data_IF_192677930441
#
_entry.id   IF_192677930441
#
_cell.length_a   1.000
_cell.length_b   1.000
_cell.length_c   1.000
_cell.angle_alpha   90.00
_cell.angle_beta   90.00
_cell.angle_gamma   90.00
#
_symmetry.space_group_name_H-M   'P 1'
#
loop_
_entity.id
_entity.type
_entity.pdbx_description
1 polymer ?
#
# COMPACT_ATOMS: atom_id res chain seq x y z
N UNK A 1 -22.56 -6.68 13.48
CA UNK A 1 -22.36 -5.63 12.39
C UNK A 1 -23.46 -4.19 12.50
N UNK A 2 -23.19 -3.08 12.42
CA UNK A 2 -24.07 -2.06 11.64
C UNK A 2 -24.58 -1.66 13.09
N UNK A 3 -23.89 -1.88 13.89
CA UNK A 3 -24.28 -1.41 15.86
C UNK A 3 -23.99 -0.12 15.72
N UNK A 4 -24.77 0.89 16.83
CA UNK A 4 -24.38 2.13 16.92
C UNK A 4 -24.16 2.25 18.63
N UNK A 5 -22.71 2.67 19.08
CA UNK A 5 -22.13 1.90 20.47
C UNK A 5 -21.90 3.31 20.85
N UNK A 6 -22.71 4.38 21.68
CA UNK A 6 -21.93 5.60 22.49
C UNK A 6 -22.12 5.65 24.26
N UNK A 7 -21.29 5.96 23.98
CA UNK A 7 -20.89 6.71 25.54
C UNK A 7 -20.67 6.09 26.59
N UNK A 8 -19.86 4.52 25.98
CA UNK A 8 -19.19 3.88 27.30
C UNK A 8 -18.21 3.64 27.63
N UNK A 9 -17.96 2.53 27.89
CA UNK A 9 -15.71 2.52 28.34
C UNK A 9 -15.49 2.22 27.52
N UNK A 10 -15.76 1.19 27.16
CA UNK A 10 -15.38 0.62 25.69
C UNK A 10 -16.70 0.23 24.48
N UNK A 11 -16.27 0.34 23.57
CA UNK A 11 -17.80 0.34 22.05
C UNK A 11 -17.44 -1.20 21.98
N UNK A 12 -16.69 -1.35 21.54
CA UNK A 12 -16.29 -3.25 21.65
C UNK A 12 -14.95 -3.61 22.42
N UNK A 13 -15.45 -4.72 23.45
CA UNK A 13 -13.82 -5.00 24.20
C UNK A 13 -13.95 -6.76 23.81
N UNK A 14 -12.68 -7.08 23.34
CA UNK A 14 -12.96 -8.61 23.31
C UNK A 14 -11.37 -9.01 23.85
N UNK A 15 -11.86 -10.14 24.97
CA UNK A 15 -10.76 -10.74 25.81
C UNK A 15 -10.45 -12.12 25.70
N UNK A 16 -9.04 -12.60 25.24
CA UNK A 16 -9.09 -14.09 24.83
C UNK A 16 -10.17 -14.36 23.81
N UNK A 17 -10.58 -13.85 22.59
CA UNK A 17 -11.59 -14.01 21.74
C UNK A 17 -11.10 -13.43 20.65
N UNK A 18 -10.91 -15.20 19.60
CA UNK A 18 -10.34 -14.76 18.17
C UNK A 18 -11.60 -15.01 17.17
N UNK A 19 -10.94 -14.79 16.11
CA UNK A 19 -12.02 -15.33 14.55
C UNK A 19 -12.70 -14.34 15.20
N UNK A 20 -13.54 -13.20 15.66
CA UNK A 20 -14.11 -12.47 15.50
C UNK A 20 -14.35 -11.43 14.04
N UNK A 21 -15.19 -11.04 13.89
CA UNK A 21 -16.01 -9.54 12.58
C UNK A 21 -16.77 -8.33 13.36
N UNK A 22 -15.93 -7.56 13.32
CA UNK A 22 -16.36 -6.51 13.95
C UNK A 22 -16.22 -5.60 12.00
N UNK A 23 -17.66 -5.30 12.04
CA UNK A 23 -18.06 -4.67 10.53
C UNK A 23 -19.19 -3.36 10.76
N UNK A 24 -19.25 -2.32 10.28
CA UNK A 24 -19.85 -1.22 9.56
C UNK A 24 -20.55 -0.98 10.96
N UNK A 25 -20.00 -0.73 12.01
CA UNK A 25 -20.04 -0.07 13.62
C UNK A 25 -19.81 1.19 13.13
N UNK A 26 -20.57 2.20 14.29
CA UNK A 26 -20.27 3.33 14.62
C UNK A 26 -20.09 3.12 16.24
N UNK A 27 -19.00 3.69 16.47
CA UNK A 27 -18.51 3.71 17.78
C UNK A 27 -17.83 5.01 18.22
N UNK A 28 -18.53 5.84 18.50
CA UNK A 28 -18.18 7.22 19.17
C UNK A 28 -17.95 7.64 20.82
N UNK A 29 -17.64 8.62 20.80
CA UNK A 29 -17.23 9.13 22.42
C UNK A 29 -17.45 8.23 23.72
N UNK A 30 -16.90 7.28 23.38
CA UNK A 30 -16.33 6.05 24.21
C UNK A 30 -15.88 6.83 25.01
N UNK A 31 -15.73 6.29 26.00
CA UNK A 31 -14.50 6.74 27.26
C UNK A 31 -12.88 6.22 27.52
N UNK A 32 -12.73 5.25 26.71
CA UNK A 32 -11.80 4.51 26.69
C UNK A 32 -11.68 4.33 25.36
N UNK A 33 -11.76 3.14 24.40
CA UNK A 33 -12.20 3.03 23.01
C UNK A 33 -12.85 2.92 22.07
N UNK A 34 -13.00 2.98 20.82
CA UNK A 34 -14.23 2.38 20.05
C UNK A 34 -13.75 0.90 19.80
N UNK A 35 -12.90 0.07 19.91
CA UNK A 35 -12.63 -1.19 20.05
C UNK A 35 -11.24 -1.77 20.26
N UNK A 36 -11.27 -2.68 21.62
CA UNK A 36 -10.31 -2.79 22.26
C UNK A 36 -10.13 -4.22 22.74
N UNK A 37 -9.21 -5.05 22.24
CA UNK A 37 -8.33 -6.65 21.80
C UNK A 37 -7.62 -6.57 22.89
N UNK A 38 -7.99 -7.63 24.09
CA UNK A 38 -6.72 -7.99 25.02
C UNK A 38 -6.64 -9.05 25.15
N UNK A 39 -5.38 -9.58 26.12
CA UNK A 39 -5.01 -10.96 26.57
C UNK A 39 -5.05 -12.18 25.22
N UNK A 40 -4.30 -11.79 24.39
CA UNK A 40 -4.40 -12.64 23.45
C UNK A 40 -5.76 -13.25 22.10
N UNK A 41 -6.42 -11.98 21.89
CA UNK A 41 -6.95 -11.73 21.25
C UNK A 41 -6.73 -11.26 20.06
N UNK A 42 -6.94 -13.04 18.61
CA UNK A 42 -6.67 -13.21 17.39
C UNK A 42 -6.84 -12.96 16.92
N UNK A 43 -6.63 -12.85 15.27
CA UNK A 43 -7.35 -13.23 13.98
C UNK A 43 -8.34 -12.98 13.71
N UNK A 44 -8.81 -11.60 14.40
CA UNK A 44 -10.30 -10.87 14.18
C UNK A 44 -9.91 -9.88 13.02
N UNK A 45 -10.95 -9.67 12.44
CA UNK A 45 -11.05 -8.36 11.78
C UNK A 45 -12.02 -7.46 11.78
N UNK A 46 -11.45 -6.19 11.77
CA UNK A 46 -12.07 -4.83 12.45
C UNK A 46 -11.98 -4.46 10.93
N UNK A 47 -13.26 -4.14 10.33
CA UNK A 47 -13.22 -3.54 8.99
C UNK A 47 -14.50 -2.73 8.76
N UNK A 48 -14.31 -1.39 8.34
CA UNK A 48 -15.37 -0.54 7.62
C UNK A 48 -16.16 0.24 8.55
N UNK A 49 -15.48 0.18 10.18
CA UNK A 49 -16.01 0.93 11.14
C UNK A 49 -16.02 2.68 10.90
N UNK A 50 -17.10 3.23 11.53
CA UNK A 50 -16.34 4.20 11.98
C UNK A 50 -16.12 4.86 12.88
N UNK A 51 -15.28 5.73 13.93
CA UNK A 51 -14.90 5.83 15.18
C UNK A 51 -14.89 7.12 15.35
N UNK A 52 -15.22 7.93 16.37
CA UNK A 52 -15.22 9.44 16.82
C UNK A 52 -14.99 9.38 17.79
N UNK A 53 -14.36 10.44 18.60
CA UNK A 53 -14.25 10.69 19.88
C UNK A 53 -14.11 9.81 21.09
N UNK A 54 -12.97 8.79 20.82
CA UNK A 54 -12.62 7.94 21.61
C UNK A 54 -11.23 8.19 21.71
N UNK A 55 -10.79 7.68 23.58
CA UNK A 55 -9.61 7.83 23.65
C UNK A 55 -8.51 6.75 22.96
N UNK A 56 -8.85 5.77 22.43
CA UNK A 56 -8.86 5.10 21.59
C UNK A 56 -9.47 4.94 20.31
N UNK A 57 -9.23 4.91 19.25
CA UNK A 57 -10.20 4.47 18.25
C UNK A 57 -10.54 2.71 18.20
N UNK A 58 -8.85 2.44 17.74
CA UNK A 58 -8.63 0.86 18.37
C UNK A 58 -7.55 0.34 18.99
N UNK A 59 -7.79 -0.27 20.06
CA UNK A 59 -6.55 -0.90 20.70
C UNK A 59 -6.13 -2.27 20.58
N UNK A 60 -4.85 -2.51 20.62
CA UNK A 60 -4.81 -4.21 20.68
C UNK A 60 -3.64 -4.18 21.79
N UNK A 61 -3.75 -4.31 22.70
CA UNK A 61 -3.10 -5.26 24.06
C UNK A 61 -2.69 -6.79 24.16
N UNK A 62 -1.55 -6.93 23.57
CA UNK A 62 -0.96 -8.72 23.84
C UNK A 62 -1.61 -9.12 22.72
N UNK A 63 -1.93 -8.55 21.84
CA UNK A 63 -3.28 -9.37 20.36
C UNK A 63 -2.66 -9.32 19.36
N UNK A 64 -2.25 -10.28 18.77
CA UNK A 64 -1.67 -10.48 17.68
C UNK A 64 -2.27 -11.03 16.45
N UNK A 65 -1.86 -10.91 15.21
CA UNK A 65 -2.34 -11.55 13.94
C UNK A 65 -3.86 -11.25 13.72
N UNK A 66 -4.51 -9.57 14.22
CA UNK A 66 -5.86 -9.27 13.56
C UNK A 66 -5.42 -8.53 12.31
N UNK A 67 -6.68 -8.44 11.77
CA UNK A 67 -6.92 -7.17 10.41
C UNK A 67 -7.52 -5.77 10.95
N UNK A 68 -7.36 -4.88 10.61
CA UNK A 68 -7.80 -4.20 10.89
C UNK A 68 -8.01 -3.19 9.15
N UNK A 69 -8.85 -2.86 8.46
CA UNK A 69 -8.86 -2.54 7.74
C UNK A 69 -10.38 -1.52 7.16
N UNK A 70 -10.23 -0.41 5.87
CA UNK A 70 -11.35 0.15 5.77
C UNK A 70 -11.60 0.76 6.54
N UNK A 71 -11.43 1.02 7.57
CA UNK A 71 -12.24 1.81 8.65
C UNK A 71 -11.87 3.45 8.85
N UNK A 72 -12.92 4.20 9.35
CA UNK A 72 -12.64 5.99 9.07
C UNK A 72 -12.65 6.52 10.81
N UNK A 73 -11.30 6.44 11.20
CA UNK A 73 -11.12 6.97 12.57
C UNK A 73 -10.53 8.31 12.88
N UNK A 74 -11.49 8.93 13.75
CA UNK A 74 -11.13 10.40 13.72
C UNK A 74 -11.32 10.95 15.12
N UNK A 75 -10.54 12.29 15.32
CA UNK A 75 -11.07 12.90 16.92
C UNK A 75 -10.35 12.60 18.00
N UNK A 76 -9.48 11.22 18.02
CA UNK A 76 -9.13 10.19 19.10
C UNK A 76 -8.28 10.75 19.56
N UNK A 77 -7.43 10.52 20.98
CA UNK A 77 -5.92 10.55 21.30
C UNK A 77 -5.21 10.26 20.60
N UNK A 78 -5.88 8.90 20.18
CA UNK A 78 -4.54 7.84 19.79
C UNK A 78 -5.64 7.07 18.31
N UNK A 79 -5.58 7.19 17.21
CA UNK A 79 -6.46 6.24 16.02
C UNK A 79 -6.03 5.21 16.45
N UNK A 80 -5.34 4.71 16.29
CA UNK A 80 -4.68 3.23 16.49
C UNK A 80 -3.29 3.04 17.11
N UNK A 81 -3.44 2.00 18.06
CA UNK A 81 -2.82 1.98 19.36
C UNK A 81 -2.29 0.28 19.18
N UNK A 82 -0.94 0.11 19.02
CA UNK A 82 -0.42 -1.24 18.87
C UNK A 82 0.47 -1.76 19.98
N UNK A 83 0.22 -2.35 21.00
CA UNK A 83 0.59 -1.93 22.37
C UNK A 83 1.57 -3.64 22.95
N UNK A 84 2.41 -4.02 22.71
CA UNK A 84 3.08 -5.16 23.07
C UNK A 84 2.24 -6.64 21.72
N UNK A 85 2.23 -6.14 20.86
CA UNK A 85 1.34 -6.78 19.86
C UNK A 85 1.68 -7.05 18.60
N UNK A 86 1.90 -7.81 17.64
CA UNK A 86 2.56 -8.28 16.70
C UNK A 86 2.11 -8.80 15.92
N UNK A 87 2.57 -8.50 14.48
CA UNK A 87 2.22 -9.57 13.10
C UNK A 87 0.23 -8.90 12.65
N UNK A 88 0.11 -7.81 13.24
CA UNK A 88 -1.23 -7.49 12.70
C UNK A 88 -1.27 -6.32 11.46
N UNK A 89 -2.00 -6.52 10.43
CA UNK A 89 -2.34 -5.70 9.41
C UNK A 89 -3.20 -4.63 9.39
N UNK A 90 -2.76 -3.66 8.89
CA UNK A 90 -3.22 -1.94 9.29
C UNK A 90 -3.35 -1.31 8.03
N UNK A 91 -4.68 -1.81 7.03
CA UNK A 91 -4.86 -1.40 5.84
C UNK A 91 -5.60 -0.37 5.40
N UNK A 92 -5.68 0.19 4.35
CA UNK A 92 -6.88 1.20 3.72
C UNK A 92 -7.21 2.32 4.60
N UNK A 93 -7.00 2.42 6.15
CA UNK A 93 -7.56 3.35 7.01
C UNK A 93 -7.63 4.58 6.59
N UNK A 94 -8.67 5.02 7.09
CA UNK A 94 -8.32 6.64 7.13
C UNK A 94 -8.35 7.11 8.11
N UNK A 95 -7.26 7.53 8.87
CA UNK A 95 -7.09 7.80 10.06
C UNK A 95 -6.51 9.52 10.47
N UNK A 96 -7.29 9.91 10.86
CA UNK A 96 -7.71 11.75 10.86
C UNK A 96 -7.72 12.52 12.16
N UNK A 97 -7.68 13.96 12.09
CA UNK A 97 -7.73 14.64 13.12
C UNK A 97 -7.69 14.04 14.54
N UNK A 98 -7.24 13.08 15.06
CA UNK A 98 -6.41 12.52 16.17
C UNK A 98 -5.51 13.35 16.95
N UNK A 99 -4.48 13.12 17.98
CA UNK A 99 -3.88 13.71 18.48
C UNK A 99 -2.50 12.45 17.62
N UNK A 100 -2.45 11.71 18.30
CA UNK A 100 -1.50 10.69 17.39
C UNK A 100 -2.49 9.61 15.86
N UNK A 101 -1.67 9.15 15.03
CA UNK A 101 -2.61 8.70 14.40
C UNK A 101 -2.80 7.04 14.22
N UNK A 102 -1.34 6.27 14.38
CA UNK A 102 -0.65 5.23 14.57
C UNK A 102 -0.09 5.31 15.22
N UNK A 103 0.23 4.45 16.65
CA UNK A 103 1.00 4.12 17.26
C UNK A 103 1.26 2.76 17.99
N UNK A 104 2.95 2.62 17.53
CA UNK A 104 3.40 0.62 17.77
C UNK A 104 4.58 1.21 19.13
N UNK A 105 4.34 0.37 20.09
CA UNK A 105 5.04 0.79 21.18
C UNK A 105 5.38 -0.52 21.74
N UNK A 106 6.09 -0.76 23.11
CA UNK A 106 6.56 -1.60 24.05
C UNK A 106 6.32 -3.09 23.14
N UNK A 107 7.80 -3.20 22.15
CA UNK A 107 8.12 -4.32 21.67
C UNK A 107 7.23 -5.23 20.92
N UNK A 108 6.23 -4.20 20.46
CA UNK A 108 5.44 -4.66 19.05
C UNK A 108 6.15 -5.23 17.90
N UNK A 109 6.15 -6.10 16.94
CA UNK A 109 6.72 -6.26 16.27
C UNK A 109 6.34 -6.78 14.67
N UNK A 110 6.44 -6.36 13.51
CA UNK A 110 6.24 -7.11 12.36
C UNK A 110 4.97 -7.10 11.79
N UNK A 111 4.38 -5.85 12.70
CA UNK A 111 3.20 -5.58 12.02
C UNK A 111 3.13 -4.61 10.45
N UNK A 112 2.12 -4.60 9.99
CA UNK A 112 1.99 -4.01 8.29
C UNK A 112 1.50 -2.97 8.35
N UNK A 113 1.73 -1.61 8.29
CA UNK A 113 0.92 -0.73 7.88
C UNK A 113 1.39 -0.10 6.14
N UNK A 114 0.24 -0.70 5.72
CA UNK A 114 0.07 -0.25 4.15
C UNK A 114 -1.25 0.37 4.05
N UNK A 115 -1.11 1.29 2.67
CA UNK A 115 -2.32 2.41 2.35
C UNK A 115 -3.14 2.86 3.20
N UNK A 116 -2.45 3.42 4.09
CA UNK A 116 -3.57 3.88 4.92
C UNK A 116 -3.25 5.52 4.43
N UNK A 117 -4.56 6.11 4.77
CA UNK A 117 -4.38 7.39 4.39
C UNK A 117 -4.68 8.34 6.12
N UNK A 118 -3.15 8.97 6.28
CA UNK A 118 -3.30 9.37 7.98
C UNK A 118 -3.22 10.93 7.37
N UNK A 119 -3.86 11.48 8.00
CA UNK A 119 -3.76 13.18 7.64
C UNK A 119 -4.34 13.71 9.28
N UNK A 120 -3.91 15.24 8.97
CA UNK A 120 -4.34 16.13 10.24
C UNK A 120 -3.95 15.33 11.47
N UNK A 121 -3.22 14.60 11.79
CA UNK A 121 -3.32 14.60 13.31
C UNK A 121 -2.27 15.56 13.82
N UNK A 122 -2.31 15.94 14.90
CA UNK A 122 -1.82 17.10 15.98
C UNK A 122 -0.56 16.85 16.57
N UNK A 123 -0.52 15.54 16.63
CA UNK A 123 0.99 15.07 16.87
C UNK A 123 1.35 13.87 15.71
N UNK A 124 2.03 12.93 15.72
CA UNK A 124 2.38 12.03 15.08
C UNK A 124 1.58 11.70 14.11
N UNK A 125 2.09 11.34 12.80
CA UNK A 125 1.54 10.22 12.14
C UNK A 125 1.33 8.88 12.10
N UNK A 126 2.59 8.68 12.50
CA UNK A 126 2.91 7.21 12.78
C UNK A 126 4.12 7.30 13.65
N UNK A 127 3.75 6.20 14.76
CA UNK A 127 4.49 6.31 16.11
C UNK A 127 5.42 5.32 16.02
N UNK A 128 6.65 4.82 16.62
CA UNK A 128 7.02 3.79 16.76
C UNK A 128 8.26 4.13 17.67
N UNK A 129 7.96 3.28 19.17
CA UNK A 129 8.30 3.67 20.20
C UNK A 129 8.82 2.01 20.77
N UNK A 130 10.51 1.80 20.82
CA UNK A 130 10.66 0.59 21.37
C UNK A 130 9.85 -0.72 20.52
N UNK A 131 10.08 -0.48 19.31
CA UNK A 131 9.40 -1.56 18.05
C UNK A 131 10.11 -1.73 17.03
N UNK A 132 9.77 -2.77 16.55
CA UNK A 132 10.80 -3.16 15.77
C UNK A 132 10.30 -4.56 14.63
N UNK A 133 10.66 -4.50 13.30
CA UNK A 133 10.69 -5.32 11.93
C UNK A 133 9.30 -4.92 11.66
N UNK A 134 8.72 -3.58 11.57
CA UNK A 134 7.72 -3.44 11.06
C UNK A 134 7.53 -2.84 9.51
N UNK A 135 6.46 -2.93 8.73
CA UNK A 135 6.73 -2.72 7.28
C UNK A 135 5.71 -1.63 7.31
N UNK A 136 6.01 -0.74 6.84
CA UNK A 136 5.04 1.09 6.43
C UNK A 136 5.49 1.17 5.30
N UNK A 137 4.44 0.82 4.60
CA UNK A 137 4.38 -0.05 2.98
C UNK A 137 2.95 1.40 2.04
N UNK A 138 3.47 2.26 1.44
CA UNK A 138 2.50 2.78 0.23
C UNK A 138 1.19 4.01 0.97
N UNK A 139 2.05 4.32 2.39
CA UNK A 139 0.72 4.77 3.22
C UNK A 139 0.51 6.63 2.40
N UNK A 140 -0.19 7.56 2.23
CA UNK A 140 -0.42 8.92 2.36
C UNK A 140 -0.03 9.21 3.84
N UNK A 141 0.89 10.08 4.26
CA UNK A 141 1.36 10.18 5.59
C UNK A 141 1.58 12.15 5.57
N UNK A 142 0.02 12.86 5.84
CA UNK A 142 0.22 14.62 5.36
C UNK A 142 -0.38 15.10 6.64
N UNK A 143 0.41 16.16 6.15
CA UNK A 143 -0.40 17.90 7.29
C UNK A 143 0.03 17.15 8.73
N UNK A 144 0.22 16.39 9.19
CA UNK A 144 0.69 15.76 10.38
C UNK A 144 1.66 16.94 10.96
N UNK A 145 1.61 17.14 12.80
CA UNK A 145 3.06 17.45 13.49
C UNK A 145 4.05 16.81 12.85
N UNK A 146 4.23 15.66 13.05
CA UNK A 146 5.55 14.74 12.40
C UNK A 146 4.99 14.07 11.28
N UNK A 147 5.37 13.35 10.48
CA UNK A 147 4.57 12.10 9.53
C UNK A 147 5.19 11.16 10.41
N UNK A 148 6.71 10.68 10.50
CA UNK A 148 6.80 9.85 11.27
C UNK A 148 7.98 9.88 12.44
N UNK A 149 7.56 9.20 13.36
CA UNK A 149 8.47 9.48 14.20
C UNK A 149 8.48 7.57 15.27
N UNK A 150 10.18 7.89 14.98
CA UNK A 150 10.99 6.74 15.92
C UNK A 150 11.95 7.02 16.96
N UNK A 151 11.69 6.33 17.76
CA UNK A 151 12.52 5.74 19.03
C UNK A 151 13.03 4.58 19.51
N UNK A 152 13.97 4.51 19.89
CA UNK A 152 14.60 3.40 20.29
C UNK A 152 13.90 2.23 19.29
N UNK A 153 13.75 2.12 18.03
CA UNK A 153 13.24 1.72 16.77
C UNK A 153 14.14 0.75 15.62
N UNK A 154 14.50 -0.44 15.63
CA UNK A 154 15.37 -0.68 14.53
C UNK A 154 14.57 -1.80 13.61
N UNK A 155 15.42 -1.84 11.97
CA UNK A 155 15.20 -2.44 11.16
C UNK A 155 13.13 -2.64 10.99
N UNK A 156 13.09 -1.30 11.07
CA UNK A 156 12.10 -1.20 10.22
C UNK A 156 12.20 -0.41 8.90
N UNK A 157 10.90 -1.38 7.41
CA UNK A 157 11.15 -0.96 6.52
C UNK A 157 9.81 0.17 6.02
N UNK A 158 10.62 1.54 5.33
CA UNK A 158 9.56 2.49 4.59
C UNK A 158 9.82 2.84 3.70
N UNK A 159 9.04 2.61 2.74
CA UNK A 159 9.12 2.69 1.49
C UNK A 159 7.54 2.97 0.94
N UNK A 160 7.91 3.55 -0.38
CA UNK A 160 6.58 3.43 -1.46
C UNK A 160 5.64 4.67 -0.74
N UNK A 161 5.66 5.16 0.67
CA UNK A 161 4.96 6.14 0.95
C UNK A 161 5.14 7.84 0.46
N UNK A 162 3.73 8.74 0.39
CA UNK A 162 3.67 9.73 0.42
C UNK A 162 3.81 10.50 1.95
N UNK A 163 5.17 10.83 1.91
CA UNK A 163 5.10 11.67 3.36
C UNK A 163 5.27 13.41 2.68
N UNK A 164 4.41 14.17 3.15
CA UNK A 164 3.67 15.15 2.60
C UNK A 164 3.42 16.33 3.66
N UNK A 165 4.16 17.38 3.21
CA UNK A 165 3.53 18.82 4.38
C UNK A 165 3.36 19.10 5.53
N UNK A 166 4.27 17.59 6.35
CA UNK A 166 4.17 17.37 7.75
C UNK A 166 5.22 18.80 8.63
N UNK A 167 4.72 18.78 9.35
CA UNK A 167 5.19 20.30 9.85
C UNK A 167 5.67 20.31 11.49
N UNK A 168 6.58 20.62 12.22
CA UNK A 168 7.94 20.83 11.18
C UNK A 168 8.76 19.70 11.09
N UNK A 169 8.38 18.44 11.20
CA UNK A 169 9.41 17.41 10.93
C UNK A 169 8.48 16.20 9.75
N UNK A 170 9.10 16.27 8.84
CA UNK A 170 8.43 15.00 7.67
C UNK A 170 9.04 13.19 9.04
N UNK A 171 10.32 13.60 9.14
CA UNK A 171 10.32 12.24 10.04
C UNK A 171 11.58 13.10 11.10
N UNK A 172 10.94 12.35 12.31
CA UNK A 172 11.92 12.64 13.57
C UNK A 172 12.10 11.25 13.88
N UNK A 173 13.99 11.08 13.96
CA UNK A 173 14.22 9.78 14.43
C UNK A 173 15.41 10.02 16.05
N UNK A 174 15.13 9.02 16.61
CA UNK A 174 15.54 9.13 18.40
C UNK A 174 16.25 8.10 18.57
N UNK A 175 17.62 7.40 18.30
CA UNK A 175 18.32 6.44 18.70
C UNK A 175 17.57 5.28 17.63
N UNK A 176 17.38 5.22 16.58
CA UNK A 176 17.01 4.18 16.16
C UNK A 176 17.19 4.80 14.11
N UNK A 177 17.20 3.37 14.00
CA UNK A 177 17.69 2.95 12.40
C UNK A 177 17.01 1.61 11.27
N UNK A 178 16.39 2.26 10.39
CA UNK A 178 15.88 1.94 9.27
C UNK A 178 16.02 1.75 8.19
N UNK A 179 15.53 1.09 7.45
CA UNK A 179 15.35 0.85 5.42
C UNK A 179 14.43 1.55 4.89
N UNK A 180 14.74 2.89 4.32
CA UNK A 180 14.27 3.71 3.63
C UNK A 180 13.84 3.93 2.03
N UNK A 181 13.83 2.51 1.45
CA UNK A 181 13.61 2.61 -0.02
C UNK A 181 13.62 0.79 -0.29
N UNK A 182 13.49 0.93 -1.05
CA UNK A 182 13.26 -0.90 -1.39
C UNK A 182 14.25 -1.04 -2.56
N UNK A 183 15.48 -0.55 -2.74
CA UNK A 183 16.66 -0.52 -3.39
C UNK A 183 15.88 0.13 -4.99
N UNK A 184 16.91 -0.08 -5.77
CA UNK A 184 16.59 0.02 -7.25
C UNK A 184 16.59 -0.98 -8.34
N UNK A 185 15.34 -1.09 -9.25
CA UNK A 185 14.59 0.76 -9.80
C UNK A 185 13.22 0.69 -8.30
N UNK A 186 12.62 -0.15 -8.03
CA UNK A 186 11.66 -0.18 -6.99
C UNK A 186 11.63 1.31 -6.51
N UNK A 187 12.91 2.01 -5.54
CA UNK A 187 12.65 2.95 -5.21
C UNK A 187 12.34 3.19 -3.64
N UNK A 188 12.37 4.16 -3.54
CA UNK A 188 12.06 4.29 -2.01
C UNK A 188 10.85 5.31 -1.44
N UNK A 189 10.40 6.66 -1.03
CA UNK A 189 9.39 7.30 -0.43
C UNK A 189 9.42 8.63 -1.36
N UNK A 190 8.13 8.91 -1.55
CA UNK A 190 8.06 10.30 -2.35
C UNK A 190 7.88 11.53 -0.60
N UNK A 191 8.80 12.48 -1.22
CA UNK A 191 9.21 13.42 0.07
C UNK A 191 8.08 14.68 -0.44
N UNK A 192 7.39 15.39 -0.14
CA UNK A 192 7.16 17.12 -0.49
C UNK A 192 7.97 17.95 -0.42
N UNK A 193 8.81 17.97 -0.08
CA UNK A 193 10.08 18.98 0.65
C UNK A 193 11.55 18.19 -0.45
N UNK A 194 11.65 17.09 -1.11
CA UNK A 194 12.59 16.67 -1.82
C UNK A 194 13.03 17.97 -3.02
N UNK A 195 14.10 18.25 -2.94
CA UNK A 195 14.70 19.32 -4.18
C UNK A 195 15.44 19.06 -4.93
N UNK A 196 15.57 17.66 -5.57
CA UNK A 196 16.55 17.07 -6.04
C UNK A 196 15.43 16.89 -7.63
N UNK A 197 16.13 16.40 -8.37
CA UNK A 197 16.03 16.80 -10.02
C UNK A 197 15.71 14.73 -10.39
N UNK A 198 15.32 14.68 -11.82
CA UNK A 198 15.18 13.36 -12.11
C UNK A 198 15.91 13.28 -13.47
N UNK A 199 16.81 14.03 -13.83
CA UNK A 199 17.46 13.95 -15.08
C UNK A 199 18.59 12.94 -15.49
N UNK A 200 18.86 11.86 -14.67
CA UNK A 200 19.73 10.72 -14.71
C UNK A 200 18.83 9.43 -14.22
N UNK A 201 19.27 8.73 -14.99
CA UNK A 201 19.05 7.14 -14.53
C UNK A 201 19.97 6.10 -14.29
N UNK A 202 19.33 5.03 -13.43
CA UNK A 202 20.12 3.77 -13.94
C UNK A 202 20.88 3.81 -11.88
N UNK A 203 21.06 2.73 -11.88
CA UNK A 203 21.48 2.51 -10.03
C UNK A 203 22.05 3.68 -9.54
N UNK A 204 23.61 4.00 -10.30
CA UNK A 204 24.09 5.28 -10.11
C UNK A 204 23.58 6.33 -10.44
N UNK A 205 22.42 6.74 -10.74
CA UNK A 205 22.07 7.52 -11.19
C UNK A 205 22.93 8.74 -11.95
N UNK A 206 23.47 8.41 -13.07
CA UNK A 206 24.78 9.30 -13.95
C UNK A 206 24.35 8.58 -15.39
N UNK A 207 23.66 7.95 -15.84
CA UNK A 207 22.93 7.89 -17.18
C UNK A 207 21.72 9.18 -17.89
N UNK A 208 22.11 9.77 -18.65
CA UNK A 208 21.25 10.54 -18.52
C UNK A 208 19.56 9.94 -19.39
N UNK A 209 18.49 10.85 -18.92
CA UNK A 209 17.62 10.88 -19.16
C UNK A 209 16.86 10.08 -17.77
N UNK A 210 15.21 10.55 -17.38
CA UNK A 210 14.57 10.53 -16.69
C UNK A 210 13.97 8.71 -16.31
N UNK A 211 13.81 8.80 -15.09
CA UNK A 211 13.32 6.94 -14.76
C UNK A 211 12.71 7.24 -13.47
N UNK A 212 11.62 8.51 -12.96
CA UNK A 212 11.00 8.62 -11.80
C UNK A 212 11.43 8.52 -10.64
N UNK A 213 12.73 8.86 -10.38
CA UNK A 213 13.09 8.16 -9.09
C UNK A 213 14.38 9.58 -9.20
N UNK A 214 14.96 10.39 -7.93
CA UNK A 214 15.29 11.52 -7.94
C UNK A 214 16.90 10.82 -7.64
N UNK A 215 17.60 12.12 -8.58
CA UNK A 215 19.11 12.04 -8.61
C UNK A 215 19.55 11.90 -7.97
N UNK A 216 19.36 12.33 -6.68
CA UNK A 216 19.82 12.30 -5.39
C UNK A 216 19.72 12.04 -4.55
N UNK A 217 20.13 11.34 -3.34
CA UNK A 217 19.06 10.50 -2.19
C UNK A 217 18.35 11.21 -1.38
N UNK A 218 17.47 11.20 -0.28
CA UNK A 218 16.95 12.18 0.48
C UNK A 218 17.47 11.36 1.90
N UNK A 219 18.10 12.75 2.63
CA UNK A 219 18.74 12.90 4.02
C UNK A 219 17.49 13.10 4.81
N UNK A 220 17.48 12.11 5.70
CA UNK A 220 16.41 12.44 6.89
C UNK A 220 17.43 12.43 8.26
N UNK A 221 18.60 11.90 8.40
CA UNK A 221 19.69 12.03 9.58
C UNK A 221 20.86 11.53 8.99
N UNK A 222 21.74 11.78 9.59
CA UNK A 222 23.56 11.16 9.42
C UNK A 222 23.21 9.91 9.42
N UNK A 223 22.52 8.96 9.58
CA UNK A 223 22.73 7.31 9.47
C UNK A 223 21.20 7.12 8.62
N UNK A 224 20.24 7.52 8.62
CA UNK A 224 19.21 7.16 7.95
C UNK A 224 18.93 8.01 6.31
N UNK A 225 18.71 7.28 5.26
CA UNK A 225 19.08 7.70 3.96
C UNK A 225 18.20 7.17 3.06
N UNK A 226 17.06 8.24 2.42
CA UNK A 226 16.51 7.23 1.39
C UNK A 226 17.21 7.15 0.02
N UNK A 227 17.61 6.22 0.02
CA UNK A 227 18.79 6.13 -1.38
C UNK A 227 18.12 6.33 -3.03
N UNK A 228 16.93 6.39 -3.08
CA UNK A 228 16.27 6.36 -3.90
C UNK A 228 14.71 6.98 -4.01
N UNK A 229 14.42 8.44 -4.18
CA UNK A 229 13.20 8.90 -3.25
C UNK A 229 12.60 9.11 -4.47
N UNK A 230 10.91 8.53 -4.48
CA UNK A 230 10.67 9.03 -5.61
C UNK A 230 9.97 10.30 -6.32
N UNK A 231 10.19 10.50 -7.64
CA UNK A 231 10.17 12.24 -7.83
C UNK A 231 9.03 12.61 -7.93
N UNK A 232 8.01 11.70 -7.59
CA UNK A 232 6.37 12.37 -7.55
C UNK A 232 5.88 11.20 -6.37
N UNK A 233 4.65 11.50 -6.45
CA UNK A 233 3.61 10.77 -5.47
C UNK A 233 3.35 9.25 -5.78
N UNK A 234 3.30 8.42 -5.34
CA UNK A 234 2.78 6.94 -5.84
C UNK A 234 1.46 6.62 -5.52
N UNK A 235 0.91 6.03 -6.15
CA UNK A 235 -1.02 5.81 -6.11
C UNK A 235 -0.98 4.11 -6.26
N UNK A 236 -0.96 3.27 -5.22
CA UNK A 236 -1.41 1.49 -5.33
C UNK A 236 -2.62 1.16 -5.54
N UNK A 237 -2.88 1.53 -6.89
CA UNK A 237 -4.27 0.86 -7.34
C UNK A 237 -4.37 -0.92 -7.56
N UNK A 238 -5.70 -1.09 -6.60
CA UNK A 238 -6.09 -2.55 -6.41
C UNK A 238 -6.61 -2.96 -8.16
N UNK A 239 -5.92 -3.90 -8.62
CA UNK A 239 -6.68 -4.45 -9.82
C UNK A 239 -7.47 -6.01 -9.95
N UNK A 240 -7.92 -5.91 -9.10
CA UNK A 240 -8.80 -7.34 -8.52
C UNK A 240 -7.75 -8.56 -7.91
N UNK A 241 -8.46 -9.73 -7.60
CA UNK A 241 -8.13 -11.00 -7.07
C UNK A 241 -7.96 -11.73 -8.52
N UNK A 242 -7.21 -12.60 -8.79
CA UNK A 242 -7.03 -13.30 -10.42
C UNK A 242 -5.88 -14.48 -10.16
N UNK A 243 -6.76 -15.70 -9.84
CA UNK A 243 -6.61 -17.10 -9.51
C UNK A 243 -5.95 -17.28 -8.11
N UNK A 244 -7.16 -16.26 -7.13
CA UNK A 244 -6.65 -16.27 -5.40
C UNK A 244 -5.53 -15.26 -5.26
N UNK A 245 -5.05 -14.54 -6.51
CA UNK A 245 -4.10 -13.48 -6.08
C UNK A 245 -4.36 -11.83 -5.99
N UNK A 246 -4.06 -11.24 -4.88
CA UNK A 246 -5.08 -10.13 -5.02
C UNK A 246 -3.83 -9.04 -5.89
N UNK A 247 -3.96 -8.60 -6.70
CA UNK A 247 -2.93 -7.51 -7.43
C UNK A 247 -3.12 -6.31 -7.34
N UNK A 248 -2.23 -5.75 -7.40
CA UNK A 248 -1.92 -4.02 -7.74
C UNK A 248 -1.00 -3.54 -8.89
N UNK A 249 -1.08 -2.41 -9.39
CA UNK A 249 -0.27 -1.63 -10.07
C UNK A 249 0.18 -0.27 -9.14
N UNK A 250 1.48 -0.40 -9.59
CA UNK A 250 1.62 1.20 -8.38
C UNK A 250 2.22 2.35 -9.79
N UNK A 251 1.80 3.62 -9.38
CA UNK A 251 1.85 4.34 -10.68
C UNK A 251 2.29 5.44 -9.68
N UNK A 252 3.72 5.78 -10.20
CA UNK A 252 4.06 7.45 -9.78
C UNK A 252 4.30 8.43 -10.90
N UNK A 253 3.31 9.77 -10.44
CA UNK A 253 3.16 10.23 -11.53
C UNK A 253 2.89 11.69 -10.80
N UNK A 254 3.39 12.75 -11.58
CA UNK A 254 3.17 14.06 -11.24
C UNK A 254 2.17 14.68 -11.98
N UNK A 255 0.59 13.61 -11.98
CA UNK A 255 -0.54 14.00 -12.97
C UNK A 255 -1.33 13.25 -11.74
N UNK A 256 -2.71 13.95 -11.96
CA UNK A 256 -3.98 12.96 -10.99
C UNK A 256 -4.15 12.15 -11.76
N UNK A 257 -4.14 10.38 -11.46
CA UNK A 257 -4.60 9.59 -12.12
C UNK A 257 -6.10 9.00 -11.89
N UNK A 258 -7.10 8.85 -12.54
CA UNK A 258 -8.13 8.38 -12.80
C UNK A 258 -9.08 7.48 -13.02
N UNK A 259 -9.55 6.69 -12.83
CA UNK A 259 -10.39 5.60 -13.40
C UNK A 259 -9.51 4.28 -14.26
N UNK A 260 -8.52 3.92 -12.77
CA UNK A 260 -7.71 2.99 -13.58
C UNK A 260 -8.69 2.06 -13.71
N UNK A 261 -8.56 1.06 -14.89
CA UNK A 261 -9.51 -0.39 -15.08
C UNK A 261 -8.44 -1.28 -15.78
N UNK A 262 -8.67 -2.29 -15.19
CA UNK A 262 -7.72 -3.60 -15.62
C UNK A 262 -9.20 -4.92 -15.68
N UNK A 263 -8.81 -5.29 -17.29
CA UNK A 263 -10.00 -5.90 -17.52
C UNK A 263 -9.31 -6.90 -18.39
N UNK A 264 -9.26 -8.34 -18.11
CA UNK A 264 -8.39 -9.25 -18.60
C UNK A 264 -9.28 -10.30 -19.78
N UNK A 265 -10.35 -10.09 -19.49
CA UNK A 265 -11.52 -10.38 -20.94
C UNK A 265 -11.11 -9.52 -21.94
N UNK A 266 -11.03 -8.33 -21.79
CA UNK A 266 -10.88 -7.29 -23.03
C UNK A 266 -9.44 -7.22 -23.52
N UNK A 267 -8.53 -8.47 -22.87
CA UNK A 267 -6.74 -8.34 -23.28
C UNK A 267 -5.92 -8.39 -22.22
N UNK A 268 -4.69 -8.77 -22.69
CA UNK A 268 -3.47 -8.36 -21.72
C UNK A 268 -3.00 -6.49 -21.77
N UNK A 269 -4.00 -5.97 -21.56
CA UNK A 269 -4.08 -4.13 -20.80
C UNK A 269 -4.70 -3.70 -19.50
N UNK A 270 -4.45 -2.45 -19.34
CA UNK A 270 -5.16 -1.47 -18.50
C UNK A 270 -4.94 -0.55 -18.88
N UNK A 271 -5.70 0.36 -18.30
CA UNK A 271 -6.08 1.78 -18.98
C UNK A 271 -6.42 3.05 -17.98
N UNK A 272 -5.97 4.10 -17.87
CA UNK A 272 -6.03 4.66 -16.88
C UNK A 272 -6.20 6.21 -17.32
N UNK A 273 -7.17 7.30 -17.03
CA UNK A 273 -6.74 8.46 -17.12
C UNK A 273 -6.03 9.44 -16.47
N UNK A 274 -5.56 10.18 -17.26
CA UNK A 274 -4.07 11.58 -16.17
C UNK A 274 -4.95 12.82 -16.57
N UNK A 275 -4.91 13.65 -15.62
CA UNK A 275 -5.05 14.76 -15.74
C UNK A 275 -3.84 15.85 -15.39
N UNK A 276 -3.17 16.93 -16.13
CA UNK A 276 -2.36 17.68 -14.89
C UNK A 276 -2.86 19.27 -15.37
N UNK A 277 -1.91 20.18 -15.24
CA UNK A 277 -2.14 21.47 -15.94
C UNK A 277 -1.45 21.61 -17.48
N UNK A 278 -2.69 22.11 -18.23
CA UNK A 278 -2.65 22.48 -20.03
C UNK A 278 -1.00 23.40 -19.86
N UNK A 279 -0.39 22.65 -21.06
CA UNK A 279 1.02 23.26 -21.52
C UNK A 279 2.48 22.87 -20.64
N UNK A 280 1.75 22.18 -19.47
CA UNK A 280 3.33 21.10 -18.67
C UNK A 280 3.24 20.07 -18.98
N UNK A 281 4.57 19.24 -18.58
CA UNK A 281 4.93 17.88 -19.10
C UNK A 281 4.88 17.19 -17.67
N UNK A 282 3.79 15.85 -18.28
CA UNK A 282 3.51 14.42 -17.38
C UNK A 282 4.48 13.57 -17.47
N UNK A 283 4.79 13.26 -16.67
CA UNK A 283 5.32 11.63 -16.76
C UNK A 283 4.52 10.60 -15.65
N UNK A 284 4.81 9.58 -16.11
CA UNK A 284 4.35 7.92 -15.58
C UNK A 284 5.54 7.06 -15.60
N UNK A 285 5.62 6.74 -14.16
CA UNK A 285 6.43 5.66 -13.93
C UNK A 285 5.62 4.15 -13.22
N UNK A 286 5.14 3.62 -14.03
CA UNK A 286 4.28 1.95 -13.93
C UNK A 286 5.25 1.09 -13.42
N UNK A 287 4.96 0.60 -12.35
CA UNK A 287 5.40 -0.82 -11.37
C UNK A 287 4.40 -2.00 -12.03
N UNK A 288 4.39 -2.78 -12.95
CA UNK A 288 3.63 -4.08 -13.42
C UNK A 288 4.14 -5.39 -12.85
N UNK A 289 3.46 -5.54 -11.87
CA UNK A 289 3.82 -7.57 -11.34
C UNK A 289 3.85 -8.42 -12.92
N UNK A 290 5.06 -8.91 -12.94
CA UNK A 290 5.33 -10.08 -13.39
C UNK A 290 4.45 -10.95 -14.02
N UNK A 291 3.65 -11.29 -12.50
CA UNK A 291 2.65 -12.31 -12.21
C UNK A 291 1.23 -12.32 -13.16
N UNK A 292 1.17 -10.46 -13.23
CA UNK A 292 -0.16 -10.17 -13.69
C UNK A 292 -0.18 -9.99 -15.34
N UNK A 293 0.61 -9.29 -15.67
CA UNK A 293 1.21 -8.94 -17.28
C UNK A 293 2.75 -9.29 -17.63
N UNK A 294 2.54 -9.70 -18.87
CA UNK A 294 3.57 -10.11 -19.37
C UNK A 294 3.63 -9.64 -20.97
N UNK A 295 5.06 -9.46 -21.50
CA UNK A 295 5.48 -9.61 -23.05
C UNK A 295 6.22 -9.96 -23.75
N UNK A 296 6.31 -10.21 -24.84
CA UNK A 296 7.20 -10.88 -25.39
C UNK A 296 7.92 -9.93 -26.37
N UNK A 297 7.02 -9.30 -27.28
CA UNK A 297 7.83 -8.29 -28.25
C UNK A 297 7.45 -6.90 -27.87
N UNK A 298 7.65 -6.35 -26.65
CA UNK A 298 7.52 -5.23 -25.83
C UNK A 298 6.14 -4.74 -25.80
N UNK A 299 6.15 -3.51 -25.44
CA UNK A 299 4.93 -2.98 -24.33
C UNK A 299 4.41 -1.86 -25.13
N UNK A 300 3.31 -2.00 -25.48
CA UNK A 300 2.74 -1.08 -26.51
C UNK A 300 2.20 -0.04 -25.86
N UNK A 301 2.42 1.14 -25.46
CA UNK A 301 1.45 2.11 -24.51
C UNK A 301 1.17 3.48 -25.91
N UNK A 302 0.20 3.71 -24.99
CA UNK A 302 -0.56 5.41 -26.08
C UNK A 302 -0.80 5.88 -24.91
N UNK A 303 -0.57 7.68 -24.97
CA UNK A 303 -1.42 8.36 -24.64
C UNK A 303 -2.36 9.12 -25.74
N UNK A 304 -3.48 9.23 -24.90
CA UNK A 304 -4.56 8.99 -25.80
C UNK A 304 -4.80 8.06 -27.36
N UNK A 305 -4.94 8.84 -28.19
CA UNK A 305 -4.22 7.92 -29.71
C UNK A 305 -3.00 7.82 -30.13
N UNK A 306 -2.50 8.96 -29.01
CA UNK A 306 -0.72 8.48 -29.96
C UNK A 306 -0.15 7.37 -29.30
N UNK A 307 0.80 6.62 -30.10
CA UNK A 307 1.69 5.50 -29.68
C UNK A 307 3.47 6.71 -29.13
N UNK A 308 3.54 5.87 -27.91
CA UNK A 308 4.75 6.53 -27.06
C UNK A 308 5.47 5.43 -27.53
N UNK A 309 6.74 5.87 -27.96
CA UNK A 309 7.80 5.24 -29.24
C UNK A 309 9.30 4.91 -27.93
N UNK A 310 9.10 6.31 -26.89
CA UNK A 310 10.12 6.87 -25.95
C UNK A 310 9.90 6.08 -24.90
N UNK A 311 10.49 4.98 -24.04
CA UNK A 311 9.89 4.85 -23.23
C UNK A 311 11.36 3.91 -22.06
N UNK A 312 11.56 4.31 -20.97
CA UNK A 312 12.18 3.21 -20.31
C UNK A 312 11.20 2.16 -19.65
N UNK A 313 11.97 0.62 -20.30
CA UNK A 313 11.61 -0.37 -19.78
C UNK A 313 13.00 -0.83 -18.66
N UNK A 314 12.55 -0.81 -17.02
CA UNK A 314 13.67 -1.44 -16.16
C UNK A 314 12.83 -2.72 -15.55
N UNK A 315 13.38 -4.03 -14.91
CA UNK A 315 13.25 -4.99 -14.08
C UNK A 315 13.67 -5.03 -12.97
N UNK A 316 12.82 -5.66 -12.19
CA UNK A 316 13.14 -6.52 -11.08
C UNK A 316 13.33 -8.19 -11.06
N UNK A 317 12.87 -8.83 -10.03
CA UNK A 317 12.29 -10.40 -9.85
C UNK A 317 10.99 -10.65 -10.21
N UNK A 318 10.22 -9.63 -9.45
CA UNK A 318 8.63 -9.18 -9.12
C UNK A 318 8.22 -8.19 -10.34
N UNK A 319 8.76 -7.24 -10.79
CA UNK A 319 7.84 -6.05 -10.73
C UNK A 319 8.66 -5.82 -12.52
N UNK A 320 7.78 -5.25 -13.90
CA UNK A 320 8.59 -5.03 -14.77
C UNK A 320 8.07 -2.88 -14.73
N UNK A 321 9.00 -2.40 -14.55
CA UNK A 321 8.89 -1.02 -14.39
C UNK A 321 8.76 0.37 -16.01
N UNK A 322 8.24 0.82 -16.09
CA UNK A 322 8.04 1.15 -17.24
C UNK A 322 8.04 2.87 -17.45
N UNK A 323 8.98 3.85 -17.41
CA UNK A 323 8.28 5.22 -17.47
C UNK A 323 8.50 5.79 -18.96
N UNK A 324 7.86 6.85 -18.91
CA UNK A 324 7.54 8.13 -20.06
C UNK A 324 6.55 8.85 -20.05
N UNK A 325 6.79 10.04 -20.58
CA UNK A 325 6.81 11.27 -20.70
C UNK A 325 5.57 11.57 -21.52
N UNK A 326 4.54 12.30 -21.27
CA UNK A 326 3.85 13.08 -22.18
C UNK A 326 3.64 15.12 -22.06
N UNK A 327 2.53 15.01 -22.78
CA UNK A 327 2.25 16.66 -22.63
C UNK A 327 0.80 16.68 -21.97
N UNK A 328 0.99 17.41 -20.87
CA UNK A 328 -0.50 17.36 -19.95
C UNK A 328 -1.61 18.06 -21.06
N UNK A 329 -2.62 16.92 -20.37
CA UNK A 329 -4.03 17.32 -20.52
C UNK A 329 -4.97 16.20 -19.96
N UNK A 330 -6.20 16.26 -20.22
CA UNK A 330 -6.94 15.27 -19.83
C UNK A 330 -6.52 13.89 -21.35
N UNK A 331 -6.05 13.14 -20.58
CA UNK A 331 -5.95 11.88 -21.45
C UNK A 331 -5.69 10.38 -20.94
N UNK A 332 -5.99 9.17 -22.24
CA UNK A 332 -6.66 8.26 -21.62
C UNK A 332 -5.02 8.07 -21.70
N UNK A 333 -4.06 7.00 -20.62
CA UNK A 333 -3.47 6.34 -21.20
C UNK A 333 -3.68 4.57 -20.84
N UNK A 334 -3.30 3.58 -22.13
CA UNK A 334 -3.30 2.42 -22.20
C UNK A 334 -2.22 1.88 -22.43
N UNK A 335 -1.65 0.66 -21.31
CA UNK A 335 -0.42 -0.02 -21.72
C UNK A 335 -0.94 -1.95 -21.64
N UNK A 336 -0.26 -2.00 -22.60
CA UNK A 336 -0.81 -3.31 -23.62
C UNK A 336 0.53 -4.17 -23.32
N UNK A 337 0.35 -5.34 -22.84
CA UNK A 337 1.48 -6.23 -22.79
C UNK A 337 0.75 -7.73 -23.92
N UNK A 338 1.65 -8.72 -24.10
CA UNK A 338 1.46 -9.84 -24.79
C UNK A 338 0.56 -10.57 -24.21
N UNK A 339 0.30 -11.11 -23.03
CA UNK A 339 -0.60 -12.36 -22.08
C UNK A 339 -0.95 -11.28 -20.78
N UNK A 340 -1.74 -11.71 -20.61
CA UNK A 340 -2.29 -12.10 -18.38
C UNK A 340 -2.12 -13.26 -18.40
N UNK A 341 -2.24 -13.29 -16.75
CA UNK A 341 -1.18 -14.27 -15.87
C UNK A 341 -1.83 -15.45 -16.79
N UNK A 342 -1.21 -16.61 -16.44
CA UNK A 342 -1.46 -17.52 -17.27
C UNK A 342 -2.51 -18.29 -16.64
N UNK A 343 -3.24 -18.07 -18.32
CA UNK A 343 -4.53 -19.05 -18.60
C UNK A 343 -3.62 -20.74 -17.87
N UNK A 344 -5.09 -21.24 -17.04
CA UNK A 344 -4.68 -22.67 -16.83
C UNK A 344 -4.02 -23.08 -18.41
N UNK A 345 -3.19 -23.98 -18.64
CA UNK A 345 -2.67 -24.01 -19.85
C UNK A 345 -3.91 -24.82 -20.86
N UNK A 346 -4.13 -24.64 -21.81
CA UNK A 346 -5.45 -25.69 -22.57
C UNK A 346 -4.91 -26.82 -22.20
N UNK A 347 -3.79 -27.20 -22.30
CA UNK A 347 -3.57 -28.81 -21.98
C UNK A 347 -3.58 -29.39 -20.54
N UNK A 348 -3.20 -28.60 -19.46
CA UNK A 348 -4.02 -28.82 -17.94
C UNK A 348 -5.48 -29.08 -17.56
N UNK A 349 -6.18 -28.11 -18.94
CA UNK A 349 -8.08 -28.32 -18.64
C UNK A 349 -7.74 -29.73 -19.34
N UNK A 350 -7.33 -29.85 -20.52
CA UNK A 350 -7.71 -30.94 -21.03
C UNK A 350 -7.17 -32.17 -20.73
N UNK A 351 -6.18 -32.02 -20.31
CA UNK A 351 -5.62 -33.64 -19.00
C UNK A 351 -6.50 -33.66 -18.21
N UNK A 352 -7.00 -32.48 -17.25
CA UNK A 352 -8.39 -33.07 -15.98
C UNK A 352 -9.38 -33.10 -16.73
N UNK A 353 -9.66 -32.75 -18.09
CA UNK A 353 -10.91 -33.33 -18.69
C UNK A 353 -10.81 -35.11 -18.95
N UNK A 354 -9.71 -35.62 -19.66
CA UNK A 354 -8.92 -36.81 -19.49
C UNK A 354 -9.36 -37.50 -18.61
N UNK A 355 -8.67 -36.48 -17.35
CA UNK A 355 -8.37 -37.62 -16.14
C UNK A 355 -9.97 -37.65 -15.40
N UNK A 356 -10.81 -37.04 -15.70
CA UNK A 356 -12.46 -37.08 -15.03
C UNK A 356 -13.41 -38.15 -15.72
N UNK A 357 -12.79 -38.23 -17.27
CA UNK A 357 -13.59 -38.99 -18.00
C UNK A 357 -13.07 -40.44 -17.79
N UNK A 358 -11.82 -40.61 -17.74
CA UNK A 358 -11.29 -41.98 -17.53
C UNK A 358 -11.80 -42.73 -16.29
N UNK A 359 -11.73 -41.51 -15.02
CA UNK A 359 -12.07 -42.24 -14.02
C UNK A 359 -13.98 -42.51 -14.05
N UNK A 360 -14.39 -41.58 -14.67
CA UNK A 360 -15.78 -41.55 -14.70
C UNK A 360 -15.90 -43.27 -15.68
N UNK A 361 -15.26 -43.83 -16.87
CA UNK A 361 -15.21 -44.89 -17.15
C UNK A 361 -14.94 -46.08 -16.57
N UNK A 362 -13.83 -46.11 -15.73
CA UNK A 362 -13.46 -47.45 -14.90
C UNK A 362 -14.65 -46.87 -14.23
N UNK A 363 -15.36 -46.23 -13.22
CA UNK A 363 -16.13 -46.13 -12.29
C UNK A 363 -17.36 -46.84 -12.98
N UNK A 364 -18.13 -46.88 -14.33
CA UNK A 364 -19.32 -47.26 -14.65
C UNK A 364 -19.04 -48.58 -14.95
N UNK A 365 -17.53 -48.88 -15.25
CA UNK A 365 -16.85 -50.29 -15.57
C UNK A 365 -16.91 -51.43 -14.37
N UNK A 366 -16.61 -50.58 -13.04
CA UNK A 366 -16.97 -51.53 -11.75
C UNK A 366 -17.62 -51.70 -11.01
N UNK A 367 -18.99 -50.86 -11.89
CA UNK A 367 -20.62 -50.92 -11.42
C UNK A 367 -21.19 -52.50 -12.24
N UNK A 368 -20.44 -53.31 -13.02
CA UNK A 368 -21.42 -53.51 -13.99
C UNK A 368 -20.98 -55.09 -14.01
N UNK A 369 -20.42 -55.20 -12.96
CA UNK A 369 -19.62 -56.27 -12.72
C UNK A 369 -19.86 -56.50 -10.74
#
# INVERSE_FOLDING_TARGET
KNLRILSFLHGIYLSDASDNLIVGNELKDNLNSGVWLTYGSSFNVISGNRMFGNYYGIAFEWSSFNTVAQNEINGSTVGILVYSSSDNIIFKNRISFNINGIVCNVQSRRNIIQCNDIVSNSGFGVEIENSHDHRIIGNSIRDNWAGIYLHESYNNTIYHNNIMHNSPHQVYIYQSTCVWDDGYPSGGNYWSDYQGSDSYKGFGQNQFGSDGIGDTPYSIDIDDVDSFPLFAQITIFDVGVWNGVAYHIDIVTNSTVLDLCFNPNEGPLFRFNVTGDDGTNGFCRVAIPKTLLWVEDGWTITVGDQPVTDYLELEDESFTYLHFTYNHSIQTITIRGTRVIPEFPLVTLTLMILILATLTTIWKAKRKH
#
